data_IF_222630834699
#
_entry.id   IF_222630834699
#
_cell.length_a   1.000
_cell.length_b   1.000
_cell.length_c   1.000
_cell.angle_alpha   90.00
_cell.angle_beta   90.00
_cell.angle_gamma   90.00
#
_symmetry.space_group_name_H-M   'P 1'
#
loop_
_entity.id
_entity.type
_entity.pdbx_description
1 polymer ?
#
# COMPACT_ATOMS: atom_id res chain seq x y z
N UNK A 1 4.47 -11.73 17.94
CA UNK A 1 2.81 -11.63 16.63
C UNK A 1 2.36 -9.80 16.45
N UNK A 2 2.52 -9.88 14.83
CA UNK A 2 2.44 -8.67 14.65
C UNK A 2 0.78 -8.26 14.72
N UNK A 3 0.54 -7.42 15.71
CA UNK A 3 -0.19 -6.89 15.83
C UNK A 3 -1.49 -5.78 14.90
N UNK A 4 -2.38 -6.07 14.41
CA UNK A 4 -3.44 -5.73 13.43
C UNK A 4 -3.92 -4.48 14.57
N UNK A 5 -3.09 -3.19 13.67
CA UNK A 5 -3.75 -1.92 14.55
C UNK A 5 -4.82 -1.33 13.33
N UNK A 6 -5.86 -0.95 13.70
CA UNK A 6 -6.73 0.25 13.29
C UNK A 6 -6.16 1.21 13.22
N UNK A 7 -5.80 1.76 11.57
CA UNK A 7 -4.90 2.89 11.27
C UNK A 7 -6.00 3.70 10.40
N UNK A 8 -6.45 5.49 10.89
CA UNK A 8 -6.68 6.23 9.83
C UNK A 8 -5.95 7.10 8.68
N UNK A 9 -5.84 6.48 7.59
CA UNK A 9 -5.04 6.99 6.44
C UNK A 9 -5.96 8.08 5.59
N UNK A 10 -5.55 8.95 5.43
CA UNK A 10 -5.89 10.03 4.05
C UNK A 10 -5.36 9.60 2.71
N UNK A 11 -6.20 9.28 2.04
CA UNK A 11 -5.75 9.03 0.11
C UNK A 11 -6.00 9.99 -0.86
N UNK A 12 -5.29 10.27 -1.88
CA UNK A 12 -5.37 10.85 -2.56
C UNK A 12 -5.74 10.31 -3.55
N UNK A 13 -6.97 10.18 -4.62
CA UNK A 13 -7.14 10.08 -5.32
C UNK A 13 -6.32 10.37 -7.12
N UNK A 14 -6.21 10.03 -7.67
CA UNK A 14 -5.80 10.76 -9.32
C UNK A 14 -6.90 11.09 -9.86
N UNK A 15 -6.86 12.36 -10.93
CA UNK A 15 -8.04 12.59 -11.47
C UNK A 15 -8.65 11.52 -12.17
N UNK A 16 -7.67 10.93 -13.16
CA UNK A 16 -8.19 9.44 -13.52
C UNK A 16 -9.37 8.24 -12.46
N UNK A 17 -8.88 8.33 -11.41
CA UNK A 17 -9.52 8.04 -10.60
C UNK A 17 -10.85 8.17 -10.39
N UNK A 18 -11.05 10.05 -10.18
CA UNK A 18 -11.71 10.98 -9.77
C UNK A 18 -13.26 10.45 -10.73
N UNK A 19 -12.53 10.70 -12.06
CA UNK A 19 -13.59 10.54 -13.41
C UNK A 19 -14.48 9.75 -13.32
N UNK A 20 -13.57 8.54 -13.04
CA UNK A 20 -14.02 6.96 -13.11
C UNK A 20 -14.92 6.67 -11.87
N UNK A 21 -14.99 7.08 -10.67
CA UNK A 21 -15.83 6.83 -9.55
C UNK A 21 -17.09 8.06 -9.82
N UNK A 22 -16.64 8.82 -10.44
CA UNK A 22 -17.86 9.44 -10.88
C UNK A 22 -18.73 9.39 -11.70
N UNK A 23 -18.55 8.34 -12.79
CA UNK A 23 -18.60 7.54 -13.99
C UNK A 23 -19.96 6.36 -13.14
N UNK A 24 -19.37 5.47 -12.18
CA UNK A 24 -19.57 4.49 -11.82
C UNK A 24 -21.13 5.08 -10.83
N UNK A 25 -20.46 6.28 -9.98
CA UNK A 25 -21.73 6.66 -8.96
C UNK A 25 -23.16 7.58 -10.08
N UNK A 26 -22.79 7.97 -11.36
CA UNK A 26 -23.79 8.70 -11.96
C UNK A 26 -24.61 7.55 -12.42
N UNK A 27 -24.14 6.22 -12.74
CA UNK A 27 -24.60 5.29 -13.21
C UNK A 27 -25.39 4.28 -11.69
N UNK A 28 -25.38 4.62 -10.74
CA UNK A 28 -26.38 4.29 -9.12
C UNK A 28 -25.47 3.15 -8.96
N UNK A 29 -24.65 3.03 -9.56
CA UNK A 29 -23.87 1.43 -8.97
C UNK A 29 -23.42 2.23 -7.71
N UNK A 30 -23.78 1.53 -7.03
CA UNK A 30 -22.95 1.62 -4.99
C UNK A 30 -22.01 0.83 -5.10
N UNK A 31 -22.52 -0.87 -5.75
CA UNK A 31 -21.64 -2.11 -5.41
C UNK A 31 -20.45 -1.16 -5.93
N UNK A 32 -20.55 -1.65 -7.38
CA UNK A 32 -19.34 -1.31 -8.45
C UNK A 32 -18.36 0.12 -7.84
N UNK A 33 -18.94 1.21 -7.31
CA UNK A 33 -18.40 2.44 -6.39
C UNK A 33 -17.47 1.72 -5.26
N UNK A 34 -18.23 1.00 -5.02
CA UNK A 34 -17.48 0.43 -3.41
C UNK A 34 -16.50 -0.74 -3.87
N UNK A 35 -16.14 -1.70 -4.70
CA UNK A 35 -15.46 -2.28 -5.38
C UNK A 35 -14.14 -1.91 -5.92
N UNK A 36 -14.38 -0.52 -6.82
CA UNK A 36 -13.37 0.21 -7.34
C UNK A 36 -12.73 1.19 -6.21
N UNK A 37 -13.49 1.99 -5.09
CA UNK A 37 -12.36 2.50 -4.09
C UNK A 37 -11.73 1.55 -3.69
N UNK A 38 -12.47 0.25 -3.22
CA UNK A 38 -11.62 -0.93 -2.01
C UNK A 38 -10.08 -1.08 -3.01
N UNK A 39 -10.15 -1.47 -4.35
CA UNK A 39 -9.13 -1.61 -5.26
C UNK A 39 -7.86 -0.45 -5.28
N UNK A 40 -8.52 0.51 -5.34
CA UNK A 40 -7.75 1.97 -5.39
C UNK A 40 -6.78 1.82 -3.86
N UNK A 41 -7.88 1.75 -2.64
CA UNK A 41 -7.14 2.01 -1.21
C UNK A 41 -5.94 0.46 -1.42
N UNK A 42 -6.19 -0.69 -1.36
CA UNK A 42 -5.47 -1.43 -1.73
C UNK A 42 -4.15 -1.69 -2.30
N UNK A 43 -4.30 -0.78 -3.36
CA UNK A 43 -3.22 -0.80 -4.71
C UNK A 43 -2.01 0.36 -4.02
N UNK A 44 -2.96 1.50 -3.68
CA UNK A 44 -1.44 2.67 -3.03
C UNK A 44 -1.41 2.12 -1.69
N UNK A 45 -1.87 1.06 -0.71
CA UNK A 45 -1.89 0.42 0.66
C UNK A 45 -0.66 -0.24 0.17
N UNK A 46 -0.21 -1.38 -0.95
CA UNK A 46 0.67 -2.47 -1.78
C UNK A 46 1.90 -1.36 -2.31
N UNK A 47 1.42 -0.24 -2.68
CA UNK A 47 2.77 0.58 -2.96
C UNK A 47 3.27 0.92 -1.68
N UNK A 48 3.04 1.46 -1.32
CA UNK A 48 3.39 1.90 -0.26
C UNK A 48 4.16 1.39 0.99
N UNK A 49 3.93 -0.05 1.18
CA UNK A 49 4.49 -0.83 1.64
C UNK A 49 6.04 -1.58 1.08
N UNK A 50 5.76 -1.69 -0.46
CA UNK A 50 6.60 -2.14 -1.50
C UNK A 50 7.65 -1.03 -0.68
N UNK A 51 7.71 -0.15 -0.88
CA UNK A 51 9.03 1.28 -0.73
C UNK A 51 9.20 1.07 0.08
N UNK A 52 8.44 0.67 1.60
CA UNK A 52 9.09 0.67 2.95
C UNK A 52 10.16 -0.77 2.65
N UNK A 53 9.72 -1.66 2.64
CA UNK A 53 9.93 -3.07 1.97
C UNK A 53 11.41 -3.30 1.35
N UNK A 54 11.37 -2.12 0.21
CA UNK A 54 12.65 -1.60 -0.11
C UNK A 54 13.71 -1.10 0.36
N UNK A 55 13.64 -0.23 1.25
CA UNK A 55 14.23 0.78 2.33
C UNK A 55 14.75 -0.29 3.24
N UNK A 56 14.16 -1.23 3.46
CA UNK A 56 14.75 -2.47 4.66
C UNK A 56 15.81 -3.33 4.07
N UNK A 57 15.62 -3.55 2.62
CA UNK A 57 16.52 -4.55 2.19
C UNK A 57 17.77 -4.25 1.66
N UNK A 58 17.80 -2.86 1.18
CA UNK A 58 18.54 -1.82 0.42
C UNK A 58 19.89 -1.57 1.41
N UNK A 59 20.11 -2.10 3.00
CA UNK A 59 20.23 -1.81 3.67
C UNK A 59 21.83 -2.95 3.92
N UNK A 60 21.99 -3.73 3.27
CA UNK A 60 23.04 -4.63 3.48
C UNK A 60 23.05 -5.77 2.16
N UNK A 61 24.68 -5.44 1.71
CA UNK A 61 24.51 -5.92 0.51
C UNK A 61 25.48 -7.43 1.35
N UNK A 62 25.42 -7.69 2.40
CA UNK A 62 25.76 -9.10 3.08
C UNK A 62 25.60 -9.34 4.30
N UNK A 63 24.33 -9.62 4.34
CA UNK A 63 23.55 -9.62 6.01
C UNK A 63 24.38 -11.09 7.06
N UNK A 64 24.40 -12.17 6.12
CA UNK A 64 25.29 -12.97 6.66
C UNK A 64 26.80 -12.56 6.91
N UNK A 65 27.80 -11.90 6.16
CA UNK A 65 29.09 -11.62 6.82
C UNK A 65 29.02 -10.29 7.96
N UNK A 66 27.89 -9.79 8.41
CA UNK A 66 27.87 -8.72 9.36
C UNK A 66 26.95 -9.75 10.86
N UNK A 67 26.35 -10.48 10.52
CA UNK A 67 25.76 -10.96 11.78
C UNK A 67 27.31 -11.54 12.13
N UNK A 68 27.75 -12.45 11.20
CA UNK A 68 28.92 -13.53 11.56
C UNK A 68 30.50 -12.70 12.46
N UNK A 69 30.48 -11.26 11.88
CA UNK A 69 31.37 -9.98 12.74
C UNK A 69 31.09 -9.67 14.20
N UNK A 70 29.68 -9.63 14.34
CA UNK A 70 28.98 -9.24 16.13
C UNK A 70 29.51 -10.40 17.02
N UNK A 71 29.97 -11.68 16.65
CA UNK A 71 30.08 -12.09 17.57
C UNK A 71 31.11 -12.67 17.97
N UNK A 72 31.85 -12.51 17.60
CA UNK A 72 33.43 -12.49 18.23
C UNK A 72 33.83 -11.25 19.33
#
# INVERSE_FOLDING_TARGET
MPMLEITRKVLTLEPEDVIELERIITDEDKEGAYLFLKKCIERKLLSSQENKLKCHLDGEVDPQGSFAAKQK
#
